data_IF_342434983127
#
_entry.id   IF_342434983127
#
_cell.length_a   1.000
_cell.length_b   1.000
_cell.length_c   1.000
_cell.angle_alpha   90.00
_cell.angle_beta   90.00
_cell.angle_gamma   90.00
#
_symmetry.space_group_name_H-M   'P 1'
#
loop_
_entity.id
_entity.type
_entity.pdbx_description
1 polymer ?
#
# COMPACT_ATOMS: atom_id res chain seq x y z
N UNK A 1 -17.84 -69.21 26.49
CA UNK A 1 -18.86 -68.02 26.11
C UNK A 1 -18.01 -66.58 26.08
N UNK A 2 -17.65 -65.98 25.05
CA UNK A 2 -16.73 -64.69 25.66
C UNK A 2 -18.03 -63.59 25.12
N UNK A 3 -18.83 -62.84 26.35
CA UNK A 3 -19.12 -61.81 25.22
C UNK A 3 -18.66 -60.34 24.90
N UNK A 4 -18.36 -60.30 23.91
CA UNK A 4 -17.83 -58.99 23.77
C UNK A 4 -18.11 -57.32 24.03
N UNK A 5 -17.21 -56.70 24.63
CA UNK A 5 -17.14 -55.32 24.80
C UNK A 5 -16.08 -54.67 23.98
N UNK A 6 -16.60 -54.33 22.36
CA UNK A 6 -15.43 -53.07 21.79
C UNK A 6 -16.94 -52.39 21.18
N UNK A 7 -16.74 -50.85 21.79
CA UNK A 7 -16.96 -50.06 21.05
C UNK A 7 -17.33 -48.54 21.79
N UNK A 8 -16.35 -47.86 22.14
CA UNK A 8 -15.72 -46.55 22.36
C UNK A 8 -14.57 -46.18 21.40
N UNK A 9 -14.85 -45.68 20.35
CA UNK A 9 -14.18 -45.02 18.89
C UNK A 9 -14.89 -43.52 19.29
N UNK A 10 -13.50 -42.38 19.21
CA UNK A 10 -13.24 -41.15 18.73
C UNK A 10 -14.81 -40.40 18.62
N UNK A 11 -14.54 -39.47 19.58
CA UNK A 11 -14.82 -37.66 19.49
C UNK A 11 -14.03 -36.90 19.85
N UNK A 12 -13.12 -36.58 19.46
CA UNK A 12 -11.58 -35.98 20.18
C UNK A 12 -11.29 -34.92 18.80
N UNK A 13 -12.70 -34.01 18.41
CA UNK A 13 -12.19 -33.03 17.46
C UNK A 13 -11.02 -32.33 18.52
N UNK A 14 -10.16 -32.12 17.18
CA UNK A 14 -8.98 -31.28 17.41
C UNK A 14 -9.84 -29.92 17.00
N UNK A 15 -10.05 -29.18 17.44
CA UNK A 15 -10.04 -27.27 16.97
C UNK A 15 -8.68 -26.87 17.14
N UNK A 16 -8.14 -27.29 15.90
CA UNK A 16 -6.96 -26.61 15.40
C UNK A 16 -7.66 -24.46 15.44
N UNK A 17 -7.64 -24.20 16.20
CA UNK A 17 -7.93 -22.80 16.43
C UNK A 17 -6.53 -22.19 15.50
N UNK A 18 -6.95 -21.86 14.40
CA UNK A 18 -6.01 -20.45 13.80
C UNK A 18 -5.85 -19.47 14.59
N UNK A 19 -5.06 -19.10 15.45
CA UNK A 19 -5.39 -17.85 15.82
C UNK A 19 -4.51 -16.73 14.79
N UNK A 20 -5.65 -16.11 13.80
CA UNK A 20 -5.52 -15.02 13.14
C UNK A 20 -5.25 -14.15 14.13
N UNK A 21 -4.14 -13.21 13.91
CA UNK A 21 -4.40 -11.87 14.58
C UNK A 21 -5.49 -11.82 14.21
N UNK A 22 -6.15 -10.63 15.33
CA UNK A 22 -7.63 -10.09 15.15
C UNK A 22 -6.74 -8.25 14.65
N UNK A 23 -7.38 -8.24 13.52
CA UNK A 23 -7.28 -7.19 12.55
C UNK A 23 -8.49 -6.28 12.99
N UNK A 24 -8.56 -5.19 12.31
CA UNK A 24 -10.00 -3.69 12.68
C UNK A 24 -10.17 -3.29 11.16
N UNK A 25 -11.38 -3.95 10.61
CA UNK A 25 -11.52 -2.97 9.41
C UNK A 25 -11.80 -1.72 9.75
N UNK A 26 -11.73 -0.80 10.92
CA UNK A 26 -11.82 0.60 11.21
C UNK A 26 -10.45 1.06 10.89
N UNK A 27 -9.23 0.49 11.18
CA UNK A 27 -8.26 0.95 10.99
C UNK A 27 -7.54 0.95 9.60
N UNK A 28 -7.73 -0.19 8.80
CA UNK A 28 -7.61 0.45 7.28
C UNK A 28 -7.70 1.59 6.37
N UNK A 29 -6.52 1.88 5.69
CA UNK A 29 -6.15 3.21 4.98
C UNK A 29 -5.00 3.44 5.25
N UNK A 30 -4.41 4.51 4.96
CA UNK A 30 -2.80 5.04 5.00
C UNK A 30 -3.47 6.60 5.92
N UNK A 31 -2.79 6.45 6.76
CA UNK A 31 -3.41 7.69 7.84
C UNK A 31 -2.26 8.47 8.28
N UNK A 32 -1.82 10.00 7.86
CA UNK A 32 -1.13 10.72 8.17
C UNK A 32 -1.26 11.78 8.95
N UNK A 33 0.42 12.45 9.48
CA UNK A 33 -0.43 13.32 10.45
C UNK A 33 -0.64 14.66 9.60
N UNK A 34 -1.33 15.86 10.09
CA UNK A 34 -1.99 17.11 9.20
C UNK A 34 -1.11 17.39 8.35
N UNK A 35 0.07 17.61 8.02
CA UNK A 35 1.28 18.08 6.83
C UNK A 35 0.84 17.46 5.54
N UNK A 36 0.25 16.25 5.60
CA UNK A 36 0.08 15.40 4.41
C UNK A 36 0.75 15.00 4.10
N UNK A 37 2.48 15.36 3.98
CA UNK A 37 3.54 15.56 3.12
C UNK A 37 4.41 13.83 2.91
N UNK A 38 3.84 13.35 4.31
CA UNK A 38 4.78 12.05 4.98
C UNK A 38 3.61 10.89 4.47
N UNK A 39 3.75 10.44 3.40
CA UNK A 39 2.67 8.90 2.80
C UNK A 39 3.36 7.78 2.47
N UNK A 40 3.18 6.80 2.87
CA UNK A 40 3.82 5.29 2.91
C UNK A 40 3.64 5.06 1.35
N UNK A 41 4.75 4.18 0.94
CA UNK A 41 4.48 3.72 -0.12
C UNK A 41 5.58 3.55 -1.26
N UNK A 42 5.48 3.27 -2.86
CA UNK A 42 6.25 3.89 -3.70
C UNK A 42 6.81 5.39 -3.63
N UNK A 43 6.42 6.04 -3.40
CA UNK A 43 6.73 7.80 -3.42
C UNK A 43 7.38 7.95 -2.01
N UNK A 44 7.53 6.89 -0.81
CA UNK A 44 8.48 7.23 -0.01
C UNK A 44 9.65 6.27 0.36
N UNK A 45 9.34 5.29 -0.12
CA UNK A 45 10.72 4.10 -0.05
C UNK A 45 10.85 3.54 -1.74
N UNK A 46 11.94 3.40 -2.23
CA UNK A 46 12.66 2.21 -3.02
C UNK A 46 13.04 1.50 -2.95
N UNK A 47 12.75 -0.06 -3.17
CA UNK A 47 13.23 -1.19 -2.36
C UNK A 47 14.22 -1.61 -3.43
N UNK A 48 13.71 -1.26 -4.39
CA UNK A 48 15.01 -1.52 -5.75
C UNK A 48 16.27 -0.87 -5.72
N UNK A 49 16.09 0.30 -5.39
CA UNK A 49 17.66 1.14 -5.49
C UNK A 49 17.86 1.39 -3.61
N UNK A 50 17.34 1.18 -3.14
CA UNK A 50 17.16 1.36 -1.50
C UNK A 50 17.30 2.45 -1.40
N UNK A 51 16.70 3.35 -1.98
CA UNK A 51 16.45 4.46 -1.70
C UNK A 51 15.25 5.35 -1.08
N UNK A 52 15.12 6.05 -0.12
CA UNK A 52 13.73 6.75 0.67
C UNK A 52 13.96 8.34 0.41
N UNK A 53 12.78 8.68 -0.16
CA UNK A 53 12.69 10.13 -1.18
C UNK A 53 12.45 10.78 0.40
N UNK A 54 12.83 12.30 0.33
CA UNK A 54 12.70 12.78 1.53
C UNK A 54 11.42 13.96 0.97
N UNK A 55 10.21 13.83 2.00
CA UNK A 55 9.29 14.32 2.22
C UNK A 55 9.31 16.03 2.34
N UNK A 56 8.69 17.11 1.44
CA UNK A 56 8.79 18.74 2.01
C UNK A 56 8.61 18.94 3.48
N UNK A 57 7.74 18.10 4.15
CA UNK A 57 7.33 18.48 5.63
C UNK A 57 7.55 17.39 6.26
N UNK A 58 7.96 17.64 7.65
CA UNK A 58 7.83 16.43 9.02
C UNK A 58 6.34 15.62 8.44
N UNK A 59 6.45 14.56 9.38
CA UNK A 59 5.10 13.84 9.46
C UNK A 59 5.47 12.75 10.12
N UNK A 60 4.23 12.00 10.52
CA UNK A 60 4.18 10.54 10.56
C UNK A 60 2.77 9.90 9.68
N UNK A 61 3.17 8.67 9.09
CA UNK A 61 2.43 7.44 8.22
C UNK A 61 2.53 6.48 8.65
N UNK A 62 0.73 6.19 8.75
CA UNK A 62 1.11 4.20 8.92
C UNK A 62 -0.54 3.70 8.07
N UNK A 63 0.09 3.34 7.21
CA UNK A 63 -0.70 2.34 6.44
C UNK A 63 -0.99 0.71 7.03
N UNK A 64 -2.13 0.27 7.17
CA UNK A 64 -3.00 -0.68 7.80
C UNK A 64 -3.73 -1.49 6.77
N UNK A 65 -3.74 -2.24 6.37
CA UNK A 65 -4.16 -3.42 5.67
C UNK A 65 -5.25 -4.54 6.56
N UNK A 66 -6.58 -4.76 5.54
CA UNK A 66 -7.61 -5.95 6.44
C UNK A 66 -6.46 -7.25 6.59
N UNK A 67 -5.48 -7.51 6.10
CA UNK A 67 -4.67 -8.68 6.51
C UNK A 67 -4.11 -8.86 7.16
N UNK A 68 -4.07 -8.06 7.61
CA UNK A 68 -3.05 -7.61 8.81
C UNK A 68 -1.36 -7.16 8.95
N UNK A 69 -1.18 -6.35 7.32
CA UNK A 69 0.06 -5.76 7.51
C UNK A 69 0.41 -4.52 7.72
N UNK A 70 1.45 -3.91 7.81
CA UNK A 70 1.63 -2.80 7.91
C UNK A 70 2.68 -1.70 7.18
N UNK A 71 2.50 -0.61 7.30
CA UNK A 71 3.80 0.06 6.62
C UNK A 71 3.92 1.41 7.49
N UNK A 72 5.07 2.01 8.08
CA UNK A 72 5.23 3.20 8.53
C UNK A 72 6.08 4.19 8.02
N UNK A 73 5.56 5.32 8.12
CA UNK A 73 6.70 6.24 7.19
C UNK A 73 7.17 7.64 8.09
N UNK A 74 8.17 7.39 8.56
CA UNK A 74 8.42 9.02 9.44
C UNK A 74 9.16 10.12 9.10
N UNK A 75 9.34 11.43 9.46
CA UNK A 75 9.94 11.99 8.96
C UNK A 75 10.27 13.24 10.13
N UNK A 76 11.06 13.13 10.62
CA UNK A 76 11.60 14.49 12.09
C UNK A 76 12.52 15.15 12.16
N UNK A 77 12.18 16.25 12.31
CA UNK A 77 13.76 17.56 12.53
C UNK A 77 13.81 16.81 14.06
N UNK A 78 15.17 17.15 14.42
CA UNK A 78 15.52 16.83 15.62
C UNK A 78 16.63 18.62 15.99
N UNK A 79 15.70 19.32 16.49
CA UNK A 79 16.42 20.33 17.20
C UNK A 79 17.86 20.26 18.09
N UNK A 80 18.46 21.34 17.77
CA UNK A 80 19.56 21.06 18.91
C UNK A 80 19.56 22.78 19.27
N UNK A 81 19.33 22.71 20.43
CA UNK A 81 19.48 24.03 21.31
C UNK A 81 20.75 24.10 21.46
N UNK A 82 21.06 23.38 21.78
CA UNK A 82 23.09 23.41 21.71
C UNK A 82 23.85 24.47 20.94
N UNK A 83 23.44 23.57 20.22
CA UNK A 83 24.30 24.43 18.56
C UNK A 83 22.75 24.82 17.39
N UNK A 84 22.19 26.02 17.28
CA UNK A 84 21.04 25.77 16.64
C UNK A 84 21.18 26.20 15.20
N UNK A 85 22.79 26.10 14.74
CA UNK A 85 23.09 25.84 13.42
C UNK A 85 23.02 24.74 12.85
N UNK A 86 22.88 23.27 14.04
CA UNK A 86 23.19 22.15 13.61
C UNK A 86 22.14 21.20 13.42
N UNK A 87 20.62 21.89 13.36
CA UNK A 87 19.39 20.45 13.11
C UNK A 87 19.74 19.16 12.55
N UNK A 88 19.07 18.72 13.37
CA UNK A 88 19.41 17.20 12.65
C UNK A 88 18.31 16.08 11.91
N UNK A 89 18.18 15.83 11.30
CA UNK A 89 16.86 14.61 10.49
C UNK A 89 16.98 13.22 10.63
N UNK A 90 16.16 13.15 11.33
CA UNK A 90 15.45 11.71 10.97
C UNK A 90 14.58 11.28 10.02
N UNK A 91 14.80 10.26 8.81
CA UNK A 91 13.85 9.34 8.28
C UNK A 91 13.80 8.21 8.39
N UNK A 92 12.69 7.16 8.47
CA UNK A 92 12.59 6.28 9.09
C UNK A 92 11.23 5.01 8.05
N UNK A 93 11.38 4.04 7.72
CA UNK A 93 10.69 3.29 7.41
C UNK A 93 10.83 2.40 7.45
N UNK A 94 9.60 1.15 7.68
CA UNK A 94 10.30 0.38 8.60
C UNK A 94 8.19 -0.90 7.89
N UNK A 95 7.94 -2.23 7.69
CA UNK A 95 7.04 -2.47 7.67
C UNK A 95 7.00 -3.91 7.69
N UNK A 96 5.82 -4.62 7.93
CA UNK A 96 6.02 -6.11 8.91
C UNK A 96 3.80 -6.06 9.13
N UNK A 97 3.87 -6.93 10.14
CA UNK A 97 2.86 -7.38 10.70
C UNK A 97 1.97 -6.71 11.84
N UNK A 98 0.56 -6.42 11.71
CA UNK A 98 0.63 -5.95 12.80
C UNK A 98 -0.66 -6.83 13.48
N UNK A 99 -1.26 -6.63 14.69
CA UNK A 99 -2.19 -7.47 15.36
C UNK A 99 -2.84 -6.64 16.65
N UNK A 100 -4.02 -6.56 16.59
CA UNK A 100 -4.99 -6.23 17.89
C UNK A 100 -4.95 -6.96 18.69
N UNK A 101 -4.39 -6.97 20.02
CA UNK A 101 -4.27 -7.29 21.80
C UNK A 101 -5.57 -7.52 21.83
N UNK A 102 -6.21 -8.53 22.24
CA UNK A 102 -7.45 -8.84 23.55
C UNK A 102 -7.83 -7.70 24.76
N UNK A 103 -6.82 -7.36 24.91
CA UNK A 103 -6.94 -5.73 25.77
C UNK A 103 -6.81 -4.58 25.11
N UNK A 104 -6.96 -4.23 23.87
CA UNK A 104 -7.13 -3.60 23.11
C UNK A 104 -5.72 -2.65 22.41
N UNK A 105 -5.23 -3.12 23.07
CA UNK A 105 -3.35 -2.28 22.55
C UNK A 105 -3.53 -3.34 21.03
N UNK A 106 -2.48 -2.40 20.51
CA UNK A 106 -2.13 -2.46 19.36
C UNK A 106 -0.78 -2.85 18.89
N UNK A 107 -0.14 -4.11 18.31
CA UNK A 107 1.30 -4.56 18.24
C UNK A 107 1.48 -4.37 17.03
N UNK A 108 2.87 -3.96 16.71
CA UNK A 108 3.12 -3.76 15.44
C UNK A 108 4.89 -4.56 15.32
N UNK A 109 4.79 -5.85 14.26
CA UNK A 109 6.19 -6.64 14.38
C UNK A 109 7.01 -5.99 13.29
N UNK A 110 7.94 -5.69 12.86
CA UNK A 110 8.14 -5.51 11.45
C UNK A 110 9.20 -6.53 11.28
N UNK A 111 9.12 -6.70 9.62
CA UNK A 111 10.41 -7.45 9.00
C UNK A 111 11.45 -7.13 9.01
N UNK A 112 12.39 -7.38 9.93
CA UNK A 112 13.52 -7.36 10.47
C UNK A 112 14.98 -6.41 10.06
N UNK A 113 14.55 -7.44 8.43
CA UNK A 113 15.78 -6.89 7.35
C UNK A 113 15.70 -6.12 6.37
N UNK A 114 14.43 -5.46 6.40
CA UNK A 114 13.54 -4.35 6.12
C UNK A 114 13.77 -3.04 6.04
N UNK A 115 13.67 -2.81 7.37
CA UNK A 115 13.56 -1.46 7.66
C UNK A 115 14.59 -0.73 7.65
N UNK A 116 14.66 0.56 7.26
CA UNK A 116 15.59 1.68 6.62
C UNK A 116 15.70 2.79 7.53
N UNK A 117 16.83 3.38 7.83
CA UNK A 117 16.75 4.66 8.06
C UNK A 117 18.23 5.36 7.47
N UNK A 118 17.46 7.03 7.50
CA UNK A 118 18.33 7.58 6.83
C UNK A 118 18.28 9.18 8.24
N UNK A 119 19.90 9.15 8.81
CA UNK A 119 20.13 10.25 9.90
C UNK A 119 21.09 11.19 8.54
N UNK A 120 20.36 12.35 9.14
CA UNK A 120 21.22 13.52 8.36
C UNK A 120 21.80 14.33 9.94
N UNK A 121 22.84 14.38 9.89
CA UNK A 121 23.91 15.38 10.88
C UNK A 121 24.36 16.19 10.11
N UNK A 122 24.53 17.42 10.14
CA UNK A 122 25.50 18.16 8.70
C UNK A 122 26.34 18.58 9.56
N UNK A 123 26.62 18.23 10.98
CA UNK A 123 27.86 19.17 12.07
C UNK A 123 29.02 17.92 12.24
N UNK A 124 28.57 16.95 12.37
CA UNK A 124 28.82 15.67 12.29
C UNK A 124 29.43 14.39 11.08
N UNK A 125 28.97 15.06 9.99
CA UNK A 125 29.37 14.55 8.96
C UNK A 125 28.84 15.19 7.39
N UNK A 126 29.15 15.18 6.56
CA UNK A 126 28.97 16.04 5.47
C UNK A 126 28.15 15.29 4.08
N UNK A 127 27.73 14.27 4.69
CA UNK A 127 26.59 13.00 4.37
C UNK A 127 25.55 12.82 5.11
N UNK A 128 24.15 12.62 4.74
CA UNK A 128 23.33 11.50 5.63
C UNK A 128 23.82 9.95 5.76
N UNK A 129 23.78 9.73 6.83
CA UNK A 129 23.95 8.13 7.28
C UNK A 129 22.53 7.45 6.57
N UNK A 130 22.86 6.55 5.59
CA UNK A 130 21.98 5.36 5.47
C UNK A 130 21.79 4.11 6.39
N UNK A 131 21.38 3.41 7.02
CA UNK A 131 21.63 2.92 8.09
C UNK A 131 19.96 1.64 7.95
N UNK A 132 20.35 0.40 8.69
CA UNK A 132 18.87 -0.80 8.86
C UNK A 132 18.24 -0.09 9.88
N UNK A 133 16.53 -0.74 9.87
CA UNK A 133 15.78 -0.12 10.92
C UNK A 133 15.06 -1.25 11.45
N UNK A 134 15.21 -1.63 12.27
CA UNK A 134 14.30 -2.51 12.87
C UNK A 134 13.72 -2.54 14.57
N UNK A 135 12.24 -2.00 14.62
CA UNK A 135 11.81 -1.64 16.07
C UNK A 135 10.61 -1.98 16.14
N UNK A 136 10.39 -2.73 17.33
CA UNK A 136 9.15 -3.38 17.65
C UNK A 136 8.34 -1.78 18.16
N UNK A 137 7.64 -1.98 17.58
CA UNK A 137 6.21 -1.25 18.09
C UNK A 137 5.02 -0.94 19.13
N UNK A 138 4.54 -1.11 19.89
CA UNK A 138 3.47 -0.89 20.72
C UNK A 138 2.43 0.00 21.44
N UNK A 139 1.49 0.13 20.67
CA UNK A 139 0.15 1.17 21.49
C UNK A 139 -0.69 1.01 22.31
N UNK A 140 -0.52 1.64 23.02
CA UNK A 140 -1.52 0.93 24.61
C UNK A 140 -3.01 0.98 24.13
N UNK A 141 -3.27 1.66 22.98
CA UNK A 141 -4.88 1.67 22.75
C UNK A 141 -4.98 2.56 21.64
N UNK A 142 -5.78 2.77 20.94
CA UNK A 142 -6.16 3.78 19.97
C UNK A 142 -7.37 3.70 19.59
N UNK A 143 -7.96 5.15 18.83
CA UNK A 143 -8.92 5.55 18.72
C UNK A 143 -9.18 6.22 17.26
N UNK A 144 -10.48 4.99 16.65
CA UNK A 144 -10.73 5.51 15.25
C UNK A 144 -12.34 6.35 15.60
N UNK A 145 -12.10 8.39 15.12
CA UNK A 145 -13.17 8.76 15.24
C UNK A 145 -13.33 9.94 13.79
N UNK A 146 -14.55 10.30 13.98
CA UNK A 146 -15.00 11.40 13.14
C UNK A 146 -14.32 12.34 13.36
N UNK A 147 -13.18 13.62 13.21
CA UNK A 147 -13.05 14.87 13.91
C UNK A 147 -14.48 16.09 13.46
N UNK A 148 -14.65 16.82 14.99
CA UNK A 148 -16.27 16.80 14.83
C UNK A 148 -15.86 18.61 13.78
N UNK A 149 -14.65 18.97 13.78
CA UNK A 149 -13.97 20.43 13.72
C UNK A 149 -14.08 19.37 11.45
N UNK A 150 -12.85 19.05 11.48
CA UNK A 150 -12.65 18.98 9.60
C UNK A 150 -13.71 17.87 9.04
N UNK A 151 -14.31 17.14 10.10
CA UNK A 151 -15.17 16.10 9.21
C UNK A 151 -14.50 14.88 8.76
N UNK A 152 -12.98 15.10 8.74
CA UNK A 152 -12.43 13.68 8.04
C UNK A 152 -12.42 12.73 9.18
N UNK A 153 -12.28 11.87 9.15
CA UNK A 153 -11.68 9.92 9.83
C UNK A 153 -10.18 10.90 10.53
N UNK A 154 -10.04 10.49 11.71
CA UNK A 154 -9.07 10.82 12.71
C UNK A 154 -8.61 9.52 13.51
N UNK A 155 -7.32 9.38 13.41
CA UNK A 155 -7.03 8.41 14.04
C UNK A 155 -6.17 8.61 15.24
N UNK A 156 -6.52 8.10 16.18
CA UNK A 156 -5.82 8.83 17.79
C UNK A 156 -4.80 7.39 18.31
N UNK A 157 -3.55 7.70 18.41
CA UNK A 157 -2.89 6.26 18.88
C UNK A 157 -2.21 6.96 19.77
N UNK A 158 -1.96 6.18 20.97
CA UNK A 158 -1.43 6.18 22.37
C UNK A 158 -0.18 5.18 22.54
N UNK A 159 1.09 5.78 23.11
CA UNK A 159 1.92 5.19 22.94
C UNK A 159 2.01 4.32 23.78
N UNK A 160 3.21 3.13 23.73
CA UNK A 160 3.35 2.09 25.16
C UNK A 160 2.75 3.02 26.46
N UNK A 161 3.73 3.97 26.49
CA UNK A 161 2.92 4.77 27.85
C UNK A 161 1.81 5.37 28.41
N UNK A 162 1.11 5.02 27.15
CA UNK A 162 0.00 6.04 27.13
C UNK A 162 -0.15 7.80 27.27
N UNK A 163 0.79 7.80 26.85
CA UNK A 163 0.95 9.47 26.25
C UNK A 163 0.30 9.49 24.59
N UNK A 164 -0.55 10.43 24.05
CA UNK A 164 -1.07 10.63 23.34
C UNK A 164 0.24 11.05 21.74
N UNK A 165 0.23 10.24 20.86
CA UNK A 165 0.66 10.62 19.48
C UNK A 165 -0.30 11.83 19.27
N UNK A 166 0.65 12.46 18.08
CA UNK A 166 -0.11 13.24 16.56
C UNK A 166 -1.19 12.73 16.23
N UNK A 167 -2.61 13.22 16.34
CA UNK A 167 -3.27 12.83 15.65
C UNK A 167 -2.89 12.60 14.08
N UNK A 168 -3.44 11.53 13.65
CA UNK A 168 -3.47 11.25 11.89
C UNK A 168 -5.16 11.20 11.48
N UNK A 169 -4.87 11.85 10.27
CA UNK A 169 -6.38 11.16 9.27
C UNK A 169 -6.10 10.75 7.98
N UNK A 170 -6.85 10.00 7.97
CA UNK A 170 -7.03 9.26 6.31
C UNK A 170 -6.86 9.80 5.56
N UNK A 171 -6.12 9.56 4.87
CA UNK A 171 -5.15 10.24 3.57
C UNK A 171 -5.66 9.01 2.02
N UNK A 172 -5.44 7.95 2.19
CA UNK A 172 -5.99 6.95 1.15
C UNK A 172 -6.80 5.51 1.79
N UNK A 173 -8.02 5.42 1.09
CA UNK A 173 -8.40 3.97 1.24
C UNK A 173 -9.03 3.09 -0.18
N UNK A 174 -8.24 2.27 -0.64
CA UNK A 174 -7.66 1.66 0.29
C UNK A 174 -6.37 1.75 0.31
N UNK A 175 -4.96 1.61 1.39
CA UNK A 175 -3.79 1.86 1.60
C UNK A 175 -2.83 1.83 0.79
N UNK A 176 -1.95 2.75 0.31
CA UNK A 176 -0.73 3.30 0.14
C UNK A 176 0.51 2.46 0.32
N UNK A 177 1.28 1.62 0.18
CA UNK A 177 2.09 0.71 0.81
C UNK A 177 2.87 -0.20 -0.08
N UNK A 178 3.77 -0.82 0.27
CA UNK A 178 4.84 -1.40 -0.54
C UNK A 178 4.27 -2.80 -0.27
N UNK A 179 4.60 -3.87 -1.22
CA UNK A 179 4.42 -5.47 -0.97
C UNK A 179 4.51 -5.81 0.10
N UNK A 180 3.76 -6.38 0.65
CA UNK A 180 3.09 -6.67 1.78
C UNK A 180 4.32 -8.07 2.49
N UNK A 181 5.68 -8.33 1.52
CA UNK A 181 6.14 -9.22 1.49
C UNK A 181 7.67 -9.13 2.01
N UNK A 182 8.74 -9.70 2.69
CA UNK A 182 9.98 -9.46 3.16
C UNK A 182 10.87 -8.85 1.27
N UNK A 183 11.09 -7.52 1.38
CA UNK A 183 11.73 -7.02 0.04
C UNK A 183 13.15 -7.15 -0.07
N UNK A 184 13.77 -7.48 1.15
CA UNK A 184 15.20 -7.64 0.62
C UNK A 184 16.08 -8.74 1.60
N UNK A 185 15.50 -9.90 1.57
CA UNK A 185 16.08 -10.95 2.18
C UNK A 185 17.88 -11.04 2.16
N UNK A 186 18.05 -11.41 2.98
CA UNK A 186 19.64 -11.67 3.62
C UNK A 186 19.88 -13.39 3.91
N UNK A 187 20.78 -13.98 3.86
CA UNK A 187 20.82 -14.81 4.14
C UNK A 187 20.87 -15.52 5.79
N UNK A 188 20.92 -14.90 6.58
CA UNK A 188 20.40 -15.30 8.25
C UNK A 188 19.05 -15.07 8.41
N UNK A 189 18.04 -14.22 7.29
CA UNK A 189 16.69 -14.14 7.62
C UNK A 189 15.83 -15.25 6.70
N UNK A 190 16.27 -16.10 5.83
CA UNK A 190 15.75 -17.44 4.95
C UNK A 190 15.26 -18.39 5.70
N UNK A 191 15.16 -18.30 7.13
CA UNK A 191 14.83 -19.59 8.08
C UNK A 191 14.09 -19.71 8.43
N UNK A 192 12.75 -19.00 7.99
CA UNK A 192 11.10 -19.50 8.01
C UNK A 192 10.62 -19.17 6.96
N UNK A 193 10.39 -20.15 6.06
CA UNK A 193 9.50 -20.36 5.31
C UNK A 193 9.05 -19.70 3.77
N UNK A 194 10.79 -19.68 3.50
CA UNK A 194 10.76 -19.30 2.27
C UNK A 194 11.57 -20.89 1.40
N UNK A 195 10.88 -21.50 0.79
CA UNK A 195 11.32 -22.87 -0.14
C UNK A 195 11.36 -22.10 -1.83
N UNK A 196 12.74 -21.68 -1.42
CA UNK A 196 13.38 -21.36 -2.58
C UNK A 196 14.04 -22.73 -3.60
N UNK A 197 13.06 -22.53 -4.71
CA UNK A 197 13.41 -23.45 -5.46
C UNK A 197 14.12 -22.63 -6.27
N UNK A 198 15.24 -22.54 -6.60
CA UNK A 198 15.72 -22.47 -8.61
C UNK A 198 17.05 -21.38 -8.49
N UNK A 199 17.83 -21.86 -8.36
CA UNK A 199 19.55 -21.63 -8.85
C UNK A 199 19.75 -20.37 -9.72
N UNK A 200 19.56 -19.35 -9.55
CA UNK A 200 19.81 -18.13 -10.74
C UNK A 200 21.47 -17.69 -10.38
N UNK A 201 22.25 -17.94 -10.91
CA UNK A 201 23.40 -17.81 -11.45
C UNK A 201 23.42 -16.09 -11.99
N UNK A 202 24.16 -15.31 -11.77
CA UNK A 202 23.91 -13.72 -12.02
C UNK A 202 24.94 -13.66 -12.58
N UNK A 203 25.45 -13.50 -13.57
CA UNK A 203 26.36 -12.99 -14.20
C UNK A 203 26.68 -11.66 -14.50
N UNK A 204 27.57 -11.23 -13.75
CA UNK A 204 28.29 -9.74 -13.56
C UNK A 204 28.61 -9.42 -15.35
N UNK A 205 27.91 -8.67 -16.08
CA UNK A 205 28.68 -8.03 -17.00
C UNK A 205 27.33 -6.76 -17.98
N UNK A 206 27.26 -5.39 -17.32
CA UNK A 206 27.05 -4.67 -18.66
C UNK A 206 25.89 -3.90 -17.95
N UNK A 207 25.84 -2.81 -17.50
CA UNK A 207 24.72 -1.69 -17.30
C UNK A 207 25.97 -0.42 -16.87
N UNK A 208 26.66 -0.44 -17.53
CA UNK A 208 27.66 0.88 -17.80
C UNK A 208 27.22 1.57 -19.22
N UNK A 209 25.89 2.32 -19.42
CA UNK A 209 26.08 3.56 -20.04
C UNK A 209 24.56 4.06 -20.04
N UNK A 210 24.53 5.00 -19.26
CA UNK A 210 23.49 6.16 -19.37
C UNK A 210 23.66 7.45 -19.06
N UNK A 211 25.34 8.01 -19.25
CA UNK A 211 25.70 9.16 -19.75
C UNK A 211 26.49 8.95 -20.66
N UNK A 212 26.34 10.03 -22.00
CA UNK A 212 27.04 10.41 -22.39
C UNK A 212 27.53 10.06 -24.01
N UNK A 213 27.61 11.47 -25.23
CA UNK A 213 26.76 11.93 -25.77
C UNK A 213 26.21 11.89 -27.42
N UNK A 214 25.94 12.46 -27.75
CA UNK A 214 25.00 12.78 -29.29
C UNK A 214 26.31 12.53 -30.80
N UNK A 215 26.05 12.24 -31.51
CA UNK A 215 26.68 11.35 -32.61
C UNK A 215 27.81 10.40 -32.38
N UNK A 216 27.40 9.00 -33.45
CA UNK A 216 28.09 8.26 -34.45
C UNK A 216 27.11 7.10 -34.92
N UNK A 217 26.43 7.78 -35.93
CA UNK A 217 26.11 6.28 -36.57
C UNK A 217 26.73 4.98 -37.29
N UNK A 218 26.68 3.90 -36.61
CA UNK A 218 27.01 2.63 -37.10
C UNK A 218 25.80 1.45 -37.24
N UNK A 219 25.68 1.18 -37.90
CA UNK A 219 24.51 0.25 -38.53
C UNK A 219 24.90 -1.29 -37.55
N UNK A 220 24.18 -1.26 -36.40
CA UNK A 220 24.14 -2.74 -35.77
C UNK A 220 22.67 -3.51 -35.94
N UNK A 221 22.64 -4.68 -36.84
CA UNK A 221 21.19 -5.79 -36.91
C UNK A 221 20.39 -5.84 -35.76
N UNK A 222 19.02 -5.38 -35.79
CA UNK A 222 18.35 -5.34 -34.89
C UNK A 222 17.63 -6.92 -34.68
N UNK A 223 17.71 -7.98 -33.59
CA UNK A 223 17.67 -8.90 -33.59
C UNK A 223 15.84 -9.04 -32.91
N UNK A 224 15.01 -8.86 -33.82
CA UNK A 224 13.52 -8.90 -33.26
C UNK A 224 13.06 -10.03 -32.23
N UNK A 225 12.34 -9.37 -31.08
CA UNK A 225 11.86 -10.12 -30.25
C UNK A 225 10.89 -11.29 -30.76
N UNK A 226 10.51 -12.34 -30.03
CA UNK A 226 9.88 -13.16 -30.08
C UNK A 226 8.01 -12.69 -30.44
N UNK A 227 7.72 -12.75 -31.29
CA UNK A 227 6.34 -12.59 -31.02
C UNK A 227 5.31 -13.70 -30.84
N UNK A 228 4.71 -13.24 -29.92
CA UNK A 228 3.56 -13.80 -28.77
C UNK A 228 2.11 -14.18 -29.63
N UNK A 229 2.29 -14.12 -30.57
CA UNK A 229 1.05 -14.71 -31.64
C UNK A 229 1.02 -15.65 -32.14
N UNK A 230 1.74 -16.64 -31.91
CA UNK A 230 2.20 -18.03 -32.75
C UNK A 230 2.07 -19.19 -31.65
N UNK A 231 1.45 -18.69 -30.31
CA UNK A 231 1.08 -20.24 -29.72
C UNK A 231 -0.26 -20.69 -29.38
N UNK A 232 -0.88 -20.44 -30.27
CA UNK A 232 -2.35 -20.79 -30.03
C UNK A 232 -2.72 -21.98 -30.96
N UNK A 233 -1.84 -22.34 -31.93
CA UNK A 233 -2.31 -23.26 -32.54
C UNK A 233 -1.62 -24.72 -32.84
N UNK A 234 -1.39 -25.14 -31.60
CA UNK A 234 -0.96 -26.81 -30.84
C UNK A 234 -2.17 -27.36 -30.65
N UNK A 235 -3.34 -27.08 -31.32
CA UNK A 235 -4.81 -28.14 -31.02
C UNK A 235 -5.71 -28.03 -31.85
N UNK A 236 -5.55 -28.26 -33.49
CA UNK A 236 -6.38 -28.74 -34.29
C UNK A 236 -5.57 -29.16 -35.44
N UNK A 237 -6.34 -30.76 -35.59
CA UNK A 237 -5.71 -31.27 -36.72
C UNK A 237 -6.76 -32.30 -37.20
N UNK A 238 -7.81 -31.87 -38.01
CA UNK A 238 -8.71 -32.72 -38.32
C UNK A 238 -8.69 -33.42 -39.80
N UNK A 239 -7.92 -34.56 -39.59
CA UNK A 239 -7.89 -35.44 -41.23
C UNK A 239 -7.90 -36.86 -40.65
N UNK A 240 -8.56 -37.27 -39.60
CA UNK A 240 -8.35 -39.09 -39.39
C UNK A 240 -9.82 -39.15 -39.54
N UNK A 241 -10.88 -40.28 -40.15
CA UNK A 241 -11.63 -40.97 -40.35
C UNK A 241 -12.69 -40.51 -40.86
N UNK A 242 -13.08 -40.70 -41.86
CA UNK A 242 -13.87 -40.69 -43.04
C UNK A 242 -15.05 -42.38 -43.03
N UNK A 243 -15.91 -42.34 -42.06
CA UNK A 243 -16.78 -43.49 -42.48
C UNK A 243 -17.04 -44.25 -40.86
N UNK A 244 -18.45 -43.87 -40.51
CA UNK A 244 -19.62 -45.16 -39.97
C UNK A 244 -20.77 -44.44 -40.25
N UNK A 245 -21.84 -44.77 -40.69
CA UNK A 245 -23.81 -44.60 -40.29
C UNK A 245 -24.59 -44.53 -39.67
N UNK A 246 -25.04 -43.74 -39.31
CA UNK A 246 -26.84 -44.10 -39.00
C UNK A 246 -27.08 -43.59 -37.43
N UNK A 247 -28.07 -42.74 -37.19
CA UNK A 247 -29.46 -43.22 -36.25
C UNK A 247 -28.65 -41.92 -34.98
N UNK A 248 -29.92 -40.50 -35.54
CA UNK A 248 -31.05 -39.86 -34.08
C UNK A 248 -31.50 -39.37 -34.95
N UNK A 249 -33.14 -39.40 -34.58
CA UNK A 249 -34.01 -38.34 -35.34
C UNK A 249 -34.80 -37.77 -34.19
N UNK A 250 -34.64 -36.60 -33.96
CA UNK A 250 -36.03 -36.05 -33.53
C UNK A 250 -35.46 -34.93 -32.19
N UNK A 251 -35.77 -33.52 -32.47
CA UNK A 251 -36.47 -32.47 -31.52
C UNK A 251 -36.55 -31.29 -32.09
N UNK A 252 -37.00 -31.19 -33.20
CA UNK A 252 -37.70 -29.69 -33.40
C UNK A 252 -38.89 -29.46 -33.28
N UNK A 253 -39.81 -28.73 -33.14
CA UNK A 253 -41.27 -28.57 -32.70
C UNK A 253 -41.88 -28.56 -32.01
N UNK A 254 -42.24 -27.22 -31.11
CA UNK A 254 -42.89 -27.01 -30.43
C UNK A 254 -43.30 -25.69 -30.40
N UNK A 255 -44.01 -24.46 -31.16
CA UNK A 255 -45.37 -23.46 -31.02
C UNK A 255 -44.75 -22.36 -30.68
N UNK A 256 -44.87 -21.66 -31.52
CA UNK A 256 -45.05 -19.75 -31.64
C UNK A 256 -46.74 -19.74 -31.37
N UNK A 257 -47.21 -18.85 -30.29
CA UNK A 257 -48.36 -18.43 -30.03
C UNK A 257 -47.77 -17.02 -29.46
N UNK A 258 -47.75 -15.76 -29.91
CA UNK A 258 -48.82 -14.76 -30.70
C UNK A 258 -49.58 -13.55 -29.80
N UNK A 259 -48.96 -12.03 -30.01
CA UNK A 259 -50.19 -11.16 -29.58
C UNK A 259 -49.89 -10.48 -28.11
N UNK A 260 -49.82 -9.17 -27.85
CA UNK A 260 -50.51 -8.64 -28.20
C UNK A 260 -50.08 -6.70 -27.81
N UNK A 261 -49.44 -5.69 -28.67
CA UNK A 261 -49.78 -4.14 -27.64
C UNK A 261 -48.46 -3.70 -26.97
N UNK A 262 -48.25 -2.14 -28.14
CA UNK A 262 -47.63 -0.85 -27.75
C UNK A 262 -48.39 0.00 -26.90
N UNK A 263 -48.00 1.37 -26.45
CA UNK A 263 -47.31 2.13 -26.83
C UNK A 263 -46.03 2.68 -25.87
N UNK A 264 -45.74 3.87 -26.70
CA UNK A 264 -45.03 5.01 -26.81
C UNK A 264 -45.23 6.35 -25.51
N UNK A 265 -43.75 6.94 -25.37
CA UNK A 265 -43.74 7.81 -24.93
C UNK A 265 -43.99 9.11 -24.12
N UNK A 266 -42.60 9.54 -23.68
CA UNK A 266 -42.68 11.24 -23.62
C UNK A 266 -41.32 11.58 -22.76
N UNK A 267 -40.62 12.56 -23.70
CA UNK A 267 -39.81 13.86 -23.65
C UNK A 267 -40.28 15.13 -22.99
N UNK A 268 -39.63 15.39 -21.57
CA UNK A 268 -39.41 16.67 -21.34
C UNK A 268 -38.18 16.96 -19.93
N UNK A 269 -37.39 16.99 -20.78
CA UNK A 269 -36.64 18.79 -20.62
C UNK A 269 -36.63 19.64 -19.39
N UNK A 270 -35.61 19.92 -18.99
CA UNK A 270 -35.58 20.61 -17.93
C UNK A 270 -33.73 20.96 -17.52
N UNK A 271 -32.88 20.97 -17.97
CA UNK A 271 -31.62 21.99 -17.47
C UNK A 271 -31.91 23.00 -16.58
N UNK A 272 -30.82 22.86 -15.56
CA UNK A 272 -30.21 23.90 -14.71
C UNK A 272 -29.05 24.35 -13.98
N UNK A 273 -28.22 25.20 -15.15
CA UNK A 273 -26.88 25.63 -14.63
C UNK A 273 -27.40 26.62 -13.58
N UNK A 274 -26.14 26.02 -12.44
CA UNK A 274 -26.39 26.98 -11.45
C UNK A 274 -24.80 27.67 -11.48
N UNK A 275 -25.07 28.75 -12.17
CA UNK A 275 -24.32 29.86 -12.11
C UNK A 275 -24.07 30.33 -10.86
N UNK A 276 -23.14 30.50 -9.79
CA UNK A 276 -23.26 31.64 -8.67
C UNK A 276 -22.38 32.71 -8.77
N UNK A 277 -22.80 33.68 -9.20
CA UNK A 277 -22.49 35.11 -9.51
C UNK A 277 -21.72 35.55 -8.04
N UNK A 278 -20.57 36.24 -7.78
CA UNK A 278 -20.21 36.71 -5.87
C UNK A 278 -21.33 38.01 -6.09
N UNK A 279 -21.72 38.25 -4.86
CA UNK A 279 -22.70 39.42 -4.86
C UNK A 279 -21.55 40.64 -3.96
N UNK A 280 -21.80 42.24 -4.64
CA UNK A 280 -21.05 43.22 -4.16
C UNK A 280 -21.53 43.26 -2.37
N UNK A 281 -20.69 42.69 -1.72
CA UNK A 281 -20.66 43.19 -0.23
C UNK A 281 -19.51 42.66 0.17
N UNK A 282 -18.28 42.12 0.01
CA UNK A 282 -17.65 41.93 0.36
C UNK A 282 -16.23 42.85 0.19
N UNK A 283 -16.47 44.17 -0.20
CA UNK A 283 -15.13 45.19 0.01
C UNK A 283 -14.87 46.42 0.86
N UNK A 284 -15.52 46.33 1.97
CA UNK A 284 -15.22 47.27 3.18
C UNK A 284 -14.73 46.51 4.41
N UNK A 285 -14.07 45.36 4.66
CA UNK A 285 -13.29 44.82 5.39
C UNK A 285 -11.99 44.68 6.03
N UNK A 286 -11.02 44.99 4.63
CA UNK A 286 -10.13 44.77 4.05
C UNK A 286 -8.70 45.71 4.23
N UNK A 287 -9.01 46.95 4.54
CA UNK A 287 -7.71 47.62 5.12
C UNK A 287 -7.17 47.96 6.27
N UNK A 288 -7.55 47.04 7.56
CA UNK A 288 -6.76 47.12 8.66
C UNK A 288 -6.25 46.17 9.37
N UNK A 289 -5.50 45.27 8.32
CA UNK A 289 -4.48 44.11 8.83
C UNK A 289 -3.47 43.97 8.03
N UNK A 290 -2.70 45.19 8.32
CA UNK A 290 -1.25 45.51 7.36
C UNK A 290 -0.19 45.78 8.78
N UNK A 291 0.88 44.47 9.16
CA UNK A 291 1.87 45.54 10.53
C UNK A 291 2.59 46.40 9.78
N UNK A 292 3.09 47.55 10.08
CA UNK A 292 3.57 48.48 10.16
C UNK A 292 4.87 48.11 10.19
N UNK A 293 5.72 48.11 9.04
CA UNK A 293 7.18 48.20 8.89
C UNK A 293 8.08 49.39 9.50
N UNK A 294 8.65 48.83 10.73
CA UNK A 294 9.47 49.97 11.24
C UNK A 294 10.74 50.03 10.52
N UNK A 295 11.62 50.84 10.02
CA UNK A 295 12.81 50.78 9.47
C UNK A 295 13.73 51.34 10.79
N UNK A 296 14.34 50.73 11.00
CA UNK A 296 14.98 51.12 11.88
C UNK A 296 16.71 52.09 11.24
N UNK A 297 17.14 53.01 11.89
CA UNK A 297 18.10 53.56 10.86
C UNK A 297 19.26 52.96 11.84
#
# INVERSE_FOLDING_TARGET
>A
MIVSLRSSLAASALLIYSIFAQTDPQLTGTWTTKSRSVITGPGFYDPVNEKIFEPALTGFSYSFTDDGHYEEAYYRAISNPGDPSCPQGVIQWQHGTYAKNANGSLTLTPFGVDGRQLLSDPCNNANAIFTRYNQFELFKDYEVVVDGYSKAQRLNLFASDGSPLNPMYLAYNPPEMLPTQTLNPTASASGAGATSTGKAKRTLEDMDSFVEPLNKSVLRKRREPVNADKWWWMGYNPSFLAGRDDELIRLRDVTLAILSQSPAANTHKAEKFFELKPTEKDKEGLKDLLPRVRRVD
#
